data_IF_144478338606
#
_entry.id   IF_144478338606
#
_cell.length_a   1.000
_cell.length_b   1.000
_cell.length_c   1.000
_cell.angle_alpha   90.00
_cell.angle_beta   90.00
_cell.angle_gamma   90.00
#
_symmetry.space_group_name_H-M   'P 1'
#
loop_
_entity.id
_entity.type
_entity.pdbx_description
1 polymer ?
#
# COMPACT_ATOMS: atom_id res chain seq x y z
N UNK A 1 -17.10 22.75 9.26
CA UNK A 1 -15.50 22.81 9.23
C UNK A 1 -14.83 23.27 9.96
N UNK A 2 -14.03 23.60 10.80
CA UNK A 2 -13.05 24.17 11.21
C UNK A 2 -11.77 24.40 10.28
N UNK A 3 -11.58 25.41 9.40
CA UNK A 3 -10.67 25.74 8.69
C UNK A 3 -9.10 26.29 9.18
N UNK A 4 -9.29 26.17 10.66
CA UNK A 4 -7.70 26.78 11.68
C UNK A 4 -6.91 26.14 11.43
N UNK A 5 -5.60 26.51 10.77
CA UNK A 5 -4.13 26.14 10.56
C UNK A 5 -3.47 25.46 12.06
N UNK A 6 -3.29 24.65 12.03
CA UNK A 6 -1.97 24.11 13.23
C UNK A 6 -1.14 24.13 12.47
N UNK A 7 -0.22 25.11 12.88
CA UNK A 7 1.06 25.51 12.67
C UNK A 7 1.79 23.81 13.08
N UNK A 8 1.79 23.44 14.22
CA UNK A 8 2.52 22.28 14.82
C UNK A 8 2.81 20.74 13.80
N UNK A 9 1.03 20.62 13.34
CA UNK A 9 0.75 19.61 12.27
C UNK A 9 1.10 19.71 11.22
N UNK A 10 1.18 21.58 10.50
CA UNK A 10 1.29 21.76 8.66
C UNK A 10 3.02 22.13 8.57
N UNK A 11 3.28 22.26 9.93
CA UNK A 11 4.88 22.72 9.68
C UNK A 11 5.24 20.98 8.86
N UNK A 12 5.32 19.97 9.78
CA UNK A 12 6.12 18.70 9.75
C UNK A 12 5.13 18.33 8.31
N UNK A 13 4.23 18.63 8.27
CA UNK A 13 3.54 17.76 6.81
C UNK A 13 4.81 18.56 5.56
N UNK A 14 4.48 19.91 5.73
CA UNK A 14 5.35 20.64 4.43
C UNK A 14 7.13 19.98 4.19
N UNK A 15 7.51 19.52 5.38
CA UNK A 15 8.66 18.90 5.39
C UNK A 15 8.77 17.62 4.75
N UNK A 16 7.54 16.70 5.27
CA UNK A 16 7.31 15.67 4.35
C UNK A 16 7.19 15.63 2.94
N UNK A 17 5.97 16.29 2.63
CA UNK A 17 6.05 17.12 1.20
C UNK A 17 7.22 17.53 0.42
N UNK A 18 8.03 17.90 0.96
CA UNK A 18 9.40 18.61 0.55
C UNK A 18 10.26 17.12 0.38
N UNK A 19 10.40 16.13 1.39
CA UNK A 19 11.44 15.47 1.29
C UNK A 19 11.04 14.25 0.32
N UNK A 20 9.42 14.37 0.17
CA UNK A 20 9.21 13.07 -0.80
C UNK A 20 9.42 14.01 -2.29
N UNK A 21 8.47 14.83 -2.81
CA UNK A 21 9.13 15.04 -3.68
C UNK A 21 10.58 15.47 -4.09
N UNK A 22 11.34 15.87 -3.67
CA UNK A 22 12.94 15.95 -3.73
C UNK A 22 13.31 14.00 -4.06
N UNK A 23 12.73 13.18 -3.03
CA UNK A 23 13.33 11.72 -3.30
C UNK A 23 12.84 11.70 -4.77
N UNK A 24 11.35 11.60 -5.02
CA UNK A 24 10.55 11.14 -6.07
C UNK A 24 11.26 11.88 -7.19
N UNK A 25 11.81 13.21 -7.36
CA UNK A 25 12.42 13.89 -8.81
C UNK A 25 13.54 13.15 -8.29
N UNK A 26 14.73 12.38 -7.99
CA UNK A 26 15.75 11.82 -7.98
C UNK A 26 15.76 10.48 -9.00
N UNK A 27 14.48 9.74 -9.16
CA UNK A 27 13.83 8.82 -10.14
C UNK A 27 14.28 7.65 -9.01
N UNK A 28 13.53 6.19 -9.31
CA UNK A 28 13.44 5.20 -8.71
C UNK A 28 14.93 4.83 -8.38
N UNK A 29 15.99 4.71 -8.88
CA UNK A 29 17.50 4.27 -8.97
C UNK A 29 18.06 5.27 -8.14
N UNK A 30 17.83 5.76 -7.94
CA UNK A 30 19.19 7.19 -7.48
C UNK A 30 17.97 7.95 -6.36
N UNK A 31 16.62 7.94 -6.18
CA UNK A 31 15.91 8.33 -5.08
C UNK A 31 15.52 7.19 -4.71
N UNK A 32 14.01 7.09 -4.96
CA UNK A 32 13.25 5.69 -3.94
C UNK A 32 14.16 4.62 -3.44
N UNK A 33 14.86 4.09 -4.69
CA UNK A 33 15.53 2.69 -4.04
C UNK A 33 16.91 3.05 -3.34
N UNK A 34 17.53 4.19 -3.60
CA UNK A 34 18.66 5.05 -2.24
C UNK A 34 18.01 5.03 -0.98
N UNK A 35 16.60 5.51 -1.37
CA UNK A 35 16.05 6.32 0.50
C UNK A 35 15.70 4.74 0.58
N UNK A 36 15.05 3.69 0.41
CA UNK A 36 14.19 2.33 0.68
C UNK A 36 15.89 1.98 1.29
N UNK A 37 16.59 1.85 0.65
CA UNK A 37 17.70 1.07 1.38
C UNK A 37 18.80 1.63 2.44
N UNK A 38 18.16 2.69 2.82
CA UNK A 38 18.58 3.37 4.35
C UNK A 38 17.43 3.23 5.19
N UNK A 39 16.38 3.82 4.46
CA UNK A 39 14.78 3.97 5.72
C UNK A 39 14.17 2.44 6.39
N UNK A 40 14.30 1.39 4.93
CA UNK A 40 13.67 0.45 5.31
C UNK A 40 14.73 -0.57 6.98
N UNK A 41 15.89 -0.40 6.46
CA UNK A 41 16.93 -1.35 7.61
C UNK A 41 16.86 -0.35 8.61
N UNK A 42 16.91 1.12 8.58
CA UNK A 42 16.79 1.61 9.97
C UNK A 42 15.53 1.57 10.62
N UNK A 43 14.27 1.32 9.89
CA UNK A 43 13.18 1.05 10.75
C UNK A 43 13.48 -0.08 11.35
N UNK A 44 13.41 -1.05 10.49
CA UNK A 44 13.65 -2.60 11.03
C UNK A 44 14.70 -2.08 12.27
N UNK A 45 16.12 -1.59 12.85
CA UNK A 45 16.47 -2.06 13.85
C UNK A 45 15.88 -1.00 14.73
N UNK A 46 15.05 0.37 14.43
CA UNK A 46 14.74 1.22 15.49
C UNK A 46 12.88 -0.03 15.98
N UNK A 47 12.84 -0.83 15.23
CA UNK A 47 11.61 -1.42 15.62
C UNK A 47 12.10 -2.73 16.69
N UNK A 48 13.15 -3.30 16.16
CA UNK A 48 13.37 -4.26 17.05
C UNK A 48 14.02 -3.87 18.09
N UNK A 49 14.62 -2.81 18.41
CA UNK A 49 15.34 -2.45 19.78
C UNK A 49 13.98 -1.64 20.48
N UNK A 50 12.50 -1.04 19.87
CA UNK A 50 11.79 -1.30 20.54
C UNK A 50 10.62 -1.87 21.05
N UNK A 51 10.93 -3.38 21.22
CA UNK A 51 10.42 -4.77 21.04
C UNK A 51 11.31 -5.28 22.02
N UNK A 52 12.71 -5.07 21.90
CA UNK A 52 13.51 -5.59 23.15
C UNK A 52 12.65 -4.96 24.38
N UNK A 53 13.04 -3.34 24.08
CA UNK A 53 12.70 -2.25 25.33
C UNK A 53 11.45 -2.69 25.83
N UNK A 54 10.59 -2.73 25.14
CA UNK A 54 9.17 -3.31 25.64
C UNK A 54 8.89 -4.46 26.05
N UNK A 55 9.83 -5.72 25.73
CA UNK A 55 9.84 -6.82 26.79
C UNK A 55 10.31 -6.86 28.25
N UNK A 56 10.77 -5.78 28.56
CA UNK A 56 11.38 -5.46 29.50
C UNK A 56 10.39 -4.61 30.66
N UNK A 57 9.28 -4.40 30.28
CA UNK A 57 8.28 -3.33 30.95
C UNK A 57 7.54 -4.51 31.88
N UNK A 58 7.52 -3.71 32.89
CA UNK A 58 6.39 -4.32 33.60
C UNK A 58 5.01 -4.81 33.15
N UNK A 59 4.42 -5.81 33.63
CA UNK A 59 3.43 -6.14 32.66
C UNK A 59 3.50 -7.07 31.54
N UNK A 60 4.73 -6.71 30.34
CA UNK A 60 4.57 -7.35 29.08
C UNK A 60 4.44 -8.77 29.07
N UNK A 61 4.33 -9.75 30.16
CA UNK A 61 3.93 -10.57 30.20
C UNK A 61 2.69 -10.91 29.83
N UNK A 62 1.54 -10.10 30.60
CA UNK A 62 0.58 -10.43 30.82
C UNK A 62 0.11 -9.85 28.94
N UNK A 63 0.73 -8.62 28.67
CA UNK A 63 0.40 -8.66 27.31
C UNK A 63 0.63 -9.37 26.18
N UNK A 64 1.33 -10.06 26.41
CA UNK A 64 2.16 -11.16 25.47
C UNK A 64 1.23 -12.49 25.79
N UNK A 65 0.89 -12.92 26.80
CA UNK A 65 -0.40 -13.54 27.29
C UNK A 65 -1.79 -13.55 26.77
N UNK A 66 -1.70 -12.14 26.49
CA UNK A 66 -3.43 -11.90 25.75
C UNK A 66 -2.97 -11.82 24.28
N UNK A 67 -1.64 -11.81 23.71
CA UNK A 67 -1.90 -11.81 22.26
C UNK A 67 -1.32 -13.13 21.80
N UNK A 68 -1.14 -14.13 23.01
CA UNK A 68 -0.63 -15.28 22.05
C UNK A 68 -1.38 -16.75 22.39
N UNK A 69 -2.78 -16.36 23.41
CA UNK A 69 -3.73 -17.52 23.92
C UNK A 69 -4.54 -17.11 22.86
N UNK A 70 -4.92 -18.77 22.40
CA UNK A 70 -5.83 -18.99 21.30
C UNK A 70 -7.21 -18.86 21.57
N UNK A 71 -8.04 -18.35 20.38
CA UNK A 71 -9.51 -18.47 21.39
C UNK A 71 -9.66 -19.22 19.94
N UNK A 72 -10.29 -20.47 19.83
CA UNK A 72 -10.68 -21.42 18.99
C UNK A 72 -11.72 -21.60 18.87
N UNK A 73 -12.73 -20.55 19.51
CA UNK A 73 -14.22 -20.74 19.70
C UNK A 73 -14.13 -19.72 18.50
N UNK A 74 -13.33 -18.10 18.59
CA UNK A 74 -13.65 -17.35 17.35
C UNK A 74 -13.34 -18.11 16.00
N UNK A 75 -12.57 -18.56 16.07
CA UNK A 75 -12.15 -19.58 14.43
C UNK A 75 -13.44 -19.96 14.07
N UNK A 76 -14.38 -20.42 14.58
CA UNK A 76 -15.91 -21.06 13.60
C UNK A 76 -16.66 -19.70 13.42
N UNK A 77 -16.41 -18.78 13.73
CA UNK A 77 -16.94 -17.37 13.72
C UNK A 77 -16.44 -16.48 11.82
N UNK A 78 -17.34 -16.77 10.88
CA UNK A 78 -16.73 -16.00 9.10
C UNK A 78 -16.08 -14.99 8.99
N UNK A 79 -16.49 -14.33 10.04
CA UNK A 79 -16.13 -12.66 10.46
C UNK A 79 -14.74 -12.75 10.44
N UNK A 80 -14.16 -13.76 11.65
CA UNK A 80 -12.82 -13.82 11.95
C UNK A 80 -11.81 -13.92 10.42
N UNK A 81 -12.20 -14.92 9.34
CA UNK A 81 -11.57 -15.28 8.34
C UNK A 81 -12.16 -13.81 7.42
N UNK A 82 -13.26 -13.69 7.13
CA UNK A 82 -13.10 -12.74 6.37
C UNK A 82 -12.35 -11.27 6.85
N UNK A 83 -12.24 -10.75 7.60
CA UNK A 83 -11.45 -10.24 8.50
C UNK A 83 -10.08 -10.07 8.46
N UNK A 84 -9.01 -11.56 8.60
CA UNK A 84 -7.94 -11.97 8.27
C UNK A 84 -7.30 -11.82 7.08
N UNK A 85 -8.68 -12.11 5.55
CA UNK A 85 -8.10 -12.02 4.74
C UNK A 85 -8.61 -10.24 4.57
N UNK A 86 -8.91 -9.76 5.07
CA UNK A 86 -9.16 -8.34 4.93
C UNK A 86 -8.19 -7.60 4.69
N UNK A 87 -7.03 -8.13 5.95
CA UNK A 87 -6.24 -7.45 6.91
C UNK A 87 -4.77 -7.37 6.04
N UNK A 88 -4.53 -9.23 5.47
CA UNK A 88 -4.00 -9.13 4.32
C UNK A 88 -3.81 -8.51 3.13
N UNK A 89 -4.78 -8.79 2.27
CA UNK A 89 -5.38 -7.81 1.18
C UNK A 89 -4.53 -6.39 0.81
N UNK A 90 -5.07 -6.02 2.14
CA UNK A 90 -4.55 -4.34 2.86
C UNK A 90 -3.44 -4.18 3.17
N UNK A 91 -2.90 -5.27 3.94
CA UNK A 91 -0.95 -4.84 4.41
C UNK A 91 -0.23 -4.96 3.46
N UNK A 92 -0.58 -6.13 2.03
CA UNK A 92 0.30 -6.63 1.24
C UNK A 92 0.37 -5.39 0.46
N UNK A 93 -0.43 -4.53 0.52
CA UNK A 93 -0.98 -3.52 -0.59
C UNK A 93 -1.70 -3.95 -2.53
N UNK A 94 -1.96 -5.17 -1.91
CA UNK A 94 -2.58 -5.36 -3.10
C UNK A 94 -3.80 -5.13 -4.10
N UNK A 95 -3.62 -4.67 -5.22
CA UNK A 95 -4.53 -3.72 -5.96
C UNK A 95 -4.00 -2.21 -6.46
N UNK A 96 -3.15 -1.80 -5.37
CA UNK A 96 -3.01 -0.68 -5.25
C UNK A 96 -1.62 -0.08 -6.59
N UNK A 97 -1.66 -0.96 -7.57
CA UNK A 97 -0.73 -0.67 -8.64
C UNK A 97 0.51 -1.29 -8.48
N UNK A 98 1.22 -0.56 -6.78
CA UNK A 98 2.22 -0.24 -6.72
C UNK A 98 3.21 -1.80 -6.66
N UNK A 99 2.94 -3.07 -6.84
CA UNK A 99 3.40 -4.13 -7.60
C UNK A 99 4.13 -3.91 -9.13
N UNK A 100 2.86 -3.72 -9.47
CA UNK A 100 2.93 -3.72 -10.86
C UNK A 100 3.92 -2.62 -11.54
N UNK A 101 3.73 -1.65 -10.80
CA UNK A 101 4.72 -0.08 -10.96
C UNK A 101 6.19 -0.80 -10.79
N UNK A 102 6.46 -1.02 -9.52
CA UNK A 102 7.92 -1.58 -9.38
C UNK A 102 8.09 -2.92 -10.21
N UNK A 103 7.19 -3.78 -10.54
CA UNK A 103 8.00 -5.08 -11.61
C UNK A 103 8.03 -4.13 -12.57
N UNK A 104 7.34 -3.59 -13.37
CA UNK A 104 8.22 -2.48 -14.51
C UNK A 104 9.27 -2.00 -14.77
N UNK A 105 10.24 -2.05 -13.23
CA UNK A 105 11.33 -1.39 -13.31
C UNK A 105 12.50 -2.83 -13.00
N UNK A 106 11.90 -3.83 -12.93
CA UNK A 106 12.68 -5.23 -12.81
C UNK A 106 12.99 -5.40 -14.05
N UNK A 107 14.20 -6.24 -14.39
CA UNK A 107 14.65 -7.23 -15.35
C UNK A 107 13.45 -7.83 -16.24
N UNK A 108 12.90 -7.86 -17.30
CA UNK A 108 13.04 -9.06 -17.42
C UNK A 108 12.49 -10.45 -17.40
N UNK A 109 13.99 -11.03 -17.16
CA UNK A 109 14.52 -12.59 -16.41
C UNK A 109 13.77 -12.34 -15.05
N UNK A 110 14.02 -11.84 -14.38
CA UNK A 110 13.79 -11.15 -12.90
C UNK A 110 12.85 -12.50 -12.99
N UNK A 111 13.27 -13.29 -11.76
CA UNK A 111 12.40 -14.51 -10.55
C UNK A 111 11.45 -13.84 -9.84
N UNK A 112 10.01 -13.56 -10.02
CA UNK A 112 9.06 -12.86 -9.81
C UNK A 112 8.28 -13.80 -8.43
N UNK A 113 8.56 -15.22 -8.47
CA UNK A 113 7.78 -16.01 -7.56
C UNK A 113 8.75 -16.03 -6.36
N UNK A 114 9.84 -16.49 -6.14
CA UNK A 114 10.73 -16.16 -5.20
C UNK A 114 10.47 -14.94 -4.60
N UNK A 115 10.54 -13.95 -5.03
CA UNK A 115 10.72 -12.37 -4.93
C UNK A 115 9.73 -11.94 -4.38
N UNK A 116 8.18 -12.89 -5.00
CA UNK A 116 6.88 -12.50 -3.83
C UNK A 116 6.67 -12.90 -2.53
N UNK A 117 7.50 -14.35 -2.76
CA UNK A 117 7.21 -14.82 -1.30
C UNK A 117 8.16 -14.59 -0.52
N UNK A 118 9.25 -14.01 -0.56
CA UNK A 118 10.29 -13.00 0.37
C UNK A 118 9.23 -12.06 0.84
N UNK A 119 8.79 -11.37 0.06
CA UNK A 119 7.88 -9.96 0.35
C UNK A 119 6.83 -10.37 1.28
N UNK A 120 5.75 -11.27 1.23
CA UNK A 120 4.86 -11.73 1.76
C UNK A 120 5.59 -12.19 3.07
N UNK A 121 6.70 -12.94 3.09
CA UNK A 121 6.96 -13.83 4.63
C UNK A 121 7.78 -12.03 5.33
N UNK A 122 8.46 -11.48 4.35
CA UNK A 122 8.58 -10.60 5.71
C UNK A 122 7.62 -9.40 6.30
N UNK A 123 6.63 -9.37 5.25
CA UNK A 123 5.79 -8.65 5.42
C UNK A 123 4.78 -8.94 6.94
N UNK A 124 4.53 -9.92 6.82
CA UNK A 124 3.33 -11.11 7.91
C UNK A 124 4.93 -11.22 9.13
N UNK A 125 6.03 -11.23 8.59
CA UNK A 125 7.33 -11.82 9.84
C UNK A 125 7.05 -10.26 10.48
N UNK A 126 7.28 -9.17 9.97
CA UNK A 126 7.39 -7.91 10.80
C UNK A 126 6.10 -7.31 11.67
N UNK A 127 5.09 -8.20 11.39
CA UNK A 127 3.56 -8.01 11.63
C UNK A 127 3.57 -8.79 12.82
N UNK A 128 4.15 -9.52 12.85
CA UNK A 128 4.02 -10.21 14.61
C UNK A 128 5.07 -10.18 15.22
N UNK A 129 6.10 -9.38 14.87
CA UNK A 129 7.29 -8.61 15.68
C UNK A 129 6.76 -7.62 15.79
N UNK A 130 6.05 -6.71 15.17
CA UNK A 130 5.12 -5.39 15.48
C UNK A 130 4.17 -5.95 16.55
N UNK A 131 3.27 -7.27 16.37
CA UNK A 131 2.70 -8.02 17.81
C UNK A 131 2.66 -7.77 18.90
N UNK A 132 4.27 -8.62 19.07
CA UNK A 132 4.75 -8.66 20.18
C UNK A 132 5.21 -7.43 20.93
N UNK A 133 6.08 -6.55 20.08
CA UNK A 133 6.15 -5.31 20.69
C UNK A 133 5.26 -4.33 21.09
N UNK A 134 4.41 -4.03 20.60
CA UNK A 134 2.91 -3.54 20.60
C UNK A 134 2.11 -3.77 22.19
N UNK A 135 1.62 -5.53 22.07
CA UNK A 135 1.47 -6.19 22.96
C UNK A 135 1.97 -6.10 24.89
N UNK A 136 3.30 -6.49 24.39
CA UNK A 136 4.22 -6.29 25.56
C UNK A 136 4.29 -4.79 26.30
N UNK A 137 4.21 -3.98 25.22
CA UNK A 137 3.82 -2.24 25.51
C UNK A 137 2.35 -2.30 26.40
N UNK A 138 1.67 -2.63 25.52
CA UNK A 138 -0.03 -2.38 26.52
C UNK A 138 0.34 -3.54 27.44
N UNK A 139 0.65 -4.39 28.01
CA UNK A 139 0.74 -4.99 29.38
C UNK A 139 1.27 -4.29 30.32
N UNK A 140 2.25 -3.67 30.03
CA UNK A 140 2.72 -2.21 30.82
C UNK A 140 1.43 -1.33 31.33
N UNK A 141 0.75 -1.09 30.26
CA UNK A 141 -0.42 -0.08 30.36
C UNK A 141 -1.40 -0.54 31.11
N UNK A 142 -1.91 -1.83 30.93
CA UNK A 142 -2.71 -2.85 31.36
C UNK A 142 -2.87 -2.57 33.32
N UNK A 143 -1.43 -3.04 33.36
CA UNK A 143 -0.94 -3.44 34.59
C UNK A 143 -0.92 -1.92 35.45
N UNK A 144 -0.16 -0.67 35.07
CA UNK A 144 -0.36 0.22 35.66
C UNK A 144 -1.52 1.24 36.03
N UNK A 145 -2.56 0.62 35.17
CA UNK A 145 -4.08 1.21 35.10
C UNK A 145 -4.80 0.16 36.34
N UNK A 146 -4.28 -0.87 36.00
CA UNK A 146 -5.16 -1.93 37.12
C UNK A 146 -6.12 -2.63 36.55
N UNK A 147 -6.02 -2.53 34.84
CA UNK A 147 -7.13 -3.30 34.11
C UNK A 147 -6.38 -4.60 33.18
N UNK A 148 -7.30 -4.89 32.19
CA UNK A 148 -6.98 -6.06 31.53
C UNK A 148 -6.79 -5.31 30.17
N UNK A 149 -5.81 -5.89 29.45
CA UNK A 149 -5.53 -5.63 28.11
C UNK A 149 -6.29 -5.23 27.32
N UNK A 150 -7.45 -5.97 27.27
CA UNK A 150 -8.72 -5.61 26.40
C UNK A 150 -8.84 -4.17 26.84
N UNK A 151 -8.78 -3.85 27.78
CA UNK A 151 -9.34 -2.63 28.25
C UNK A 151 -8.82 -1.09 27.66
N UNK A 152 -7.14 -1.63 27.29
CA UNK A 152 -6.31 -0.70 26.73
C UNK A 152 -6.01 -0.84 25.38
N UNK A 153 -6.52 -1.66 24.63
CA UNK A 153 -6.06 -1.97 23.32
C UNK A 153 -7.50 -1.49 22.47
N UNK A 154 -6.74 -0.26 22.35
CA UNK A 154 -7.40 0.70 20.94
C UNK A 154 -6.57 0.44 19.63
N UNK A 155 -7.49 0.48 18.66
CA UNK A 155 -7.18 0.38 17.36
C UNK A 155 -6.07 1.39 16.59
N UNK A 156 -5.75 1.69 15.59
CA UNK A 156 -5.27 2.46 14.80
C UNK A 156 -4.86 3.87 15.41
N UNK A 157 -5.49 4.73 14.91
CA UNK A 157 -5.19 5.99 15.64
C UNK A 157 -4.65 6.24 17.30
N UNK A 158 -5.84 5.76 18.01
CA UNK A 158 -6.05 5.79 19.42
C UNK A 158 -5.07 4.80 20.33
N UNK A 159 -4.30 3.89 19.38
CA UNK A 159 -3.49 3.51 19.42
C UNK A 159 -1.96 3.61 19.73
N UNK A 160 -1.37 4.34 18.44
CA UNK A 160 -0.38 4.98 18.22
C UNK A 160 -0.37 6.89 18.67
N UNK A 161 -1.60 6.86 18.83
CA UNK A 161 -1.67 8.38 19.45
C UNK A 161 -1.85 8.58 20.90
N UNK A 162 -2.41 7.71 21.76
CA UNK A 162 -3.12 7.74 23.09
C UNK A 162 -2.39 6.85 23.69
N UNK A 163 -2.13 5.34 23.53
CA UNK A 163 -1.51 4.85 23.87
C UNK A 163 -0.41 4.51 24.64
N UNK A 164 0.60 4.94 23.09
CA UNK A 164 2.02 4.86 22.65
C UNK A 164 2.73 6.15 23.42
N UNK A 165 1.66 7.42 23.68
CA UNK A 165 2.10 8.85 24.45
C UNK A 165 1.74 8.36 25.52
N UNK A 166 0.89 7.57 26.27
CA UNK A 166 0.72 7.23 27.70
C UNK A 166 1.77 6.46 28.55
N UNK A 167 2.36 5.49 27.69
CA UNK A 167 3.42 4.61 27.86
C UNK A 167 4.88 5.21 28.25
N UNK A 168 5.11 6.23 26.87
CA UNK A 168 6.02 6.92 26.86
C UNK A 168 6.80 7.94 28.06
N UNK A 169 5.36 8.65 28.42
CA UNK A 169 4.98 9.19 29.78
C UNK A 169 5.77 8.80 30.99
N UNK A 170 5.15 7.32 31.07
CA UNK A 170 5.13 6.57 32.57
C UNK A 170 6.36 5.38 32.64
N UNK A 171 6.62 4.89 31.37
CA UNK A 171 7.71 4.08 31.10
C UNK A 171 9.02 4.21 31.36
N UNK A 172 9.76 3.18 32.20
CA UNK A 172 11.46 3.31 32.01
C UNK A 172 11.98 3.72 31.21
N UNK A 173 12.43 4.76 30.81
CA UNK A 173 13.05 4.87 29.73
C UNK A 173 12.17 5.41 28.43
N UNK A 174 10.90 5.64 28.76
CA UNK A 174 9.86 5.93 27.48
C UNK A 174 10.09 6.91 26.64
N UNK A 175 11.05 8.35 27.02
CA UNK A 175 11.50 8.79 25.83
C UNK A 175 12.27 8.06 24.73
N UNK A 176 12.56 6.91 24.99
CA UNK A 176 13.56 6.05 24.49
C UNK A 176 12.71 5.16 23.32
N UNK A 177 11.62 4.55 24.22
CA UNK A 177 10.20 4.24 23.66
C UNK A 177 9.78 5.25 22.85
N UNK A 178 9.36 6.23 22.52
CA UNK A 178 9.03 7.63 22.07
C UNK A 178 9.82 8.01 20.61
N UNK A 179 10.86 8.07 20.76
CA UNK A 179 11.80 8.08 19.75
C UNK A 179 11.76 7.18 18.84
N UNK A 180 11.87 6.00 18.99
CA UNK A 180 11.93 4.78 18.27
C UNK A 180 10.48 4.26 17.50
N UNK A 181 9.52 4.35 18.57
CA UNK A 181 8.25 4.50 18.04
C UNK A 181 7.92 5.33 17.03
N UNK A 182 7.54 7.01 17.00
CA UNK A 182 7.55 7.81 15.99
C UNK A 182 8.20 7.60 15.25
N UNK A 183 9.75 7.69 15.11
CA UNK A 183 10.24 7.71 14.14
C UNK A 183 10.39 6.86 13.35
N UNK A 184 10.08 5.02 13.89
CA UNK A 184 9.80 4.18 13.06
C UNK A 184 7.79 4.34 11.99
N UNK A 185 7.50 4.68 12.65
CA UNK A 185 5.68 5.55 12.15
C UNK A 185 6.30 6.35 11.11
N UNK A 186 6.93 7.35 11.20
CA UNK A 186 7.08 8.36 10.36
C UNK A 186 8.24 7.89 8.92
N UNK A 187 9.03 6.48 9.43
CA UNK A 187 9.38 5.77 8.35
C UNK A 187 8.74 5.14 7.13
N UNK A 188 7.68 4.45 7.95
CA UNK A 188 6.64 3.91 7.43
C UNK A 188 6.13 4.46 7.05
N UNK A 189 5.55 5.51 7.22
CA UNK A 189 4.65 6.00 6.56
C UNK A 189 5.20 6.69 4.73
N UNK A 190 6.31 7.33 5.16
CA UNK A 190 6.90 8.49 4.06
C UNK A 190 7.46 7.58 3.35
N UNK A 191 7.23 5.57 3.47
CA UNK A 191 8.05 4.76 2.22
C UNK A 191 6.86 4.23 1.63
N UNK A 192 5.68 4.10 2.42
CA UNK A 192 4.51 4.03 1.63
C UNK A 192 3.87 5.16 1.08
N UNK A 193 3.76 6.19 1.47
CA UNK A 193 4.00 7.25 0.68
C UNK A 193 4.28 7.75 -0.73
N UNK A 194 6.09 7.35 -0.49
CA UNK A 194 6.44 7.41 -2.04
C UNK A 194 6.17 6.20 -3.07
N UNK A 195 5.63 4.68 -2.46
CA UNK A 195 5.27 3.85 -3.12
C UNK A 195 3.94 4.30 -3.75
N UNK A 196 2.94 5.03 -3.17
CA UNK A 196 1.93 5.27 -3.55
C UNK A 196 2.09 6.13 -4.72
N UNK A 197 2.74 7.18 -4.38
CA UNK A 197 2.59 8.28 -5.81
C UNK A 197 3.65 8.18 -6.83
N UNK A 198 4.45 7.10 -6.66
CA UNK A 198 5.18 6.57 -7.49
C UNK A 198 4.14 5.50 -8.90
N UNK A 199 3.61 5.23 -8.17
CA UNK A 199 1.97 4.23 -9.23
C UNK A 199 1.53 5.46 -9.88
N UNK A 200 0.80 6.94 -10.20
CA UNK A 200 0.29 8.00 -10.26
C UNK A 200 1.83 8.57 -11.00
N UNK A 201 2.59 8.93 -10.55
CA UNK A 201 4.21 9.42 -11.17
C UNK A 201 4.23 8.08 -12.92
N UNK A 202 4.39 6.81 -12.75
CA UNK A 202 4.59 6.05 -13.45
C UNK A 202 3.69 6.24 -14.90
N UNK A 203 1.97 6.07 -14.34
CA UNK A 203 0.92 5.70 -15.05
C UNK A 203 1.46 7.16 -16.21
N UNK A 204 1.27 8.02 -15.73
CA UNK A 204 1.35 9.47 -16.09
C UNK A 204 2.56 9.67 -17.39
N UNK A 205 3.91 9.52 -16.64
CA UNK A 205 5.14 8.70 -17.67
C UNK A 205 4.89 8.27 -18.82
N UNK A 206 4.49 6.85 -18.85
CA UNK A 206 4.59 6.10 -19.99
C UNK A 206 2.64 6.48 -20.56
N UNK A 207 1.83 7.23 -20.18
CA UNK A 207 1.00 7.33 -20.92
C UNK A 207 1.26 9.17 -21.69
N UNK A 208 1.70 9.83 -21.03
CA UNK A 208 2.31 11.20 -21.72
C UNK A 208 3.46 11.57 -22.35
N UNK A 209 4.33 10.71 -21.53
CA UNK A 209 5.86 10.45 -22.36
C UNK A 209 6.52 11.76 -21.41
N UNK A 210 6.28 12.11 -20.38
CA UNK A 210 6.43 13.29 -19.79
C UNK A 210 7.55 12.85 -19.16
N UNK A 211 9.03 13.93 -19.13
CA UNK A 211 10.20 13.70 -17.85
C UNK A 211 9.94 13.32 -16.53
N UNK A 212 10.63 12.95 -15.87
CA UNK A 212 10.30 12.18 -14.59
C UNK A 212 10.31 13.64 -13.35
N UNK A 213 10.95 15.08 -13.73
CA UNK A 213 10.87 16.06 -12.70
C UNK A 213 9.22 16.86 -13.22
N UNK A 214 8.87 16.59 -14.15
CA UNK A 214 7.73 17.52 -14.34
C UNK A 214 6.92 16.83 -13.82
N UNK A 215 6.58 15.61 -14.24
CA UNK A 215 5.59 14.49 -13.69
C UNK A 215 5.60 14.50 -12.80
N UNK A 216 6.60 14.51 -11.66
CA UNK A 216 7.04 14.10 -10.39
C UNK A 216 6.26 15.40 -9.57
N UNK A 217 6.24 17.01 -10.31
CA UNK A 217 5.77 17.54 -9.60
C UNK A 217 4.03 18.25 -9.70
N UNK A 218 4.30 18.09 -11.59
CA UNK A 218 2.39 17.58 -11.62
C UNK A 218 1.90 16.63 -10.72
N UNK A 219 1.98 15.96 -10.59
CA UNK A 219 1.51 15.36 -9.81
C UNK A 219 1.66 14.98 -8.19
N UNK A 220 2.58 15.65 -7.27
CA UNK A 220 3.01 15.79 -6.27
C UNK A 220 2.65 16.88 -5.67
N UNK A 221 2.75 18.16 -6.45
CA UNK A 221 2.22 19.65 -5.75
C UNK A 221 0.83 19.43 -5.92
N UNK A 222 0.19 19.75 -6.59
CA UNK A 222 -1.50 19.59 -6.50
C UNK A 222 -1.79 18.86 -5.30
N UNK A 223 -1.12 17.22 -4.46
CA UNK A 223 -1.49 16.41 -3.70
C UNK A 223 -1.10 17.23 -2.51
N UNK A 224 0.45 17.51 -2.48
CA UNK A 224 0.18 18.40 -1.33
C UNK A 224 -0.19 19.40 -1.16
N UNK A 225 -0.52 20.69 -2.03
CA UNK A 225 -1.56 21.26 -1.87
C UNK A 225 -2.64 20.93 -0.78
N UNK A 226 -3.36 20.08 -1.37
CA UNK A 226 -4.94 19.22 -1.18
C UNK A 226 -4.62 18.50 0.54
N UNK A 227 -3.34 17.86 0.52
CA UNK A 227 -2.93 17.41 1.70
C UNK A 227 -2.92 18.15 3.26
N UNK A 228 -2.37 19.66 2.84
CA UNK A 228 -2.13 20.40 3.60
C UNK A 228 -3.42 21.40 3.67
N UNK A 229 -3.99 21.64 2.87
CA UNK A 229 -5.77 22.09 3.27
C UNK A 229 -6.56 21.09 4.06
N UNK A 230 -6.36 20.02 4.10
CA UNK A 230 -7.59 19.15 4.53
C UNK A 230 -7.03 18.61 5.93
N UNK A 231 -5.69 18.12 5.89
CA UNK A 231 -5.16 17.52 7.28
C UNK A 231 -4.07 18.36 7.66
N UNK A 232 -3.62 19.79 8.11
CA UNK A 232 -2.88 20.55 8.56
C UNK A 232 -4.55 21.53 9.67
N UNK A 233 -5.54 21.14 9.50
CA UNK A 233 -7.38 21.53 10.20
C UNK A 233 -7.43 20.66 11.75
N UNK A 234 -8.08 21.47 12.37
CA UNK A 234 -8.66 20.96 13.22
C UNK A 234 -9.54 19.91 13.01
N UNK A 235 -9.71 19.36 12.10
CA UNK A 235 -10.80 18.64 11.41
C UNK A 235 -10.24 17.39 11.00
N UNK A 236 -8.75 17.77 10.95
CA UNK A 236 -8.15 16.45 9.94
C UNK A 236 -8.33 15.09 10.20
N UNK A 237 -8.24 14.92 11.41
CA UNK A 237 -8.49 13.38 12.04
C UNK A 237 -9.71 12.77 11.22
N UNK A 238 -10.94 13.33 11.57
CA UNK A 238 -12.25 13.01 11.18
C UNK A 238 -12.13 12.67 9.61
N UNK A 239 -11.67 13.75 9.35
CA UNK A 239 -11.42 13.92 7.12
C UNK A 239 -10.80 12.97 7.16
N UNK A 240 -9.50 12.56 7.46
CA UNK A 240 -8.42 11.48 7.54
C UNK A 240 -8.98 10.29 7.42
N UNK A 241 -10.17 9.75 8.72
CA UNK A 241 -10.66 8.62 9.49
C UNK A 241 -11.73 8.08 8.42
N UNK A 242 -12.71 9.45 7.92
CA UNK A 242 -13.70 9.27 6.90
C UNK A 242 -13.04 8.66 5.04
N UNK A 243 -12.23 9.71 4.71
CA UNK A 243 -11.11 9.15 4.11
C UNK A 243 -11.19 8.27 3.36
N UNK A 244 -9.50 7.55 4.79
CA UNK A 244 -9.41 6.44 4.29
C UNK A 244 -10.39 4.90 4.51
N UNK A 245 -11.47 4.97 5.53
CA UNK A 245 -12.39 4.33 5.39
C UNK A 245 -13.30 4.04 4.13
N UNK A 246 -13.22 4.91 3.53
CA UNK A 246 -14.24 4.56 2.21
C UNK A 246 -13.69 5.13 1.16
N UNK A 247 -12.24 5.26 1.14
CA UNK A 247 -11.01 4.54 -0.04
C UNK A 247 -10.97 3.35 -0.54
N UNK A 248 -10.56 2.92 1.16
CA UNK A 248 -9.89 1.31 1.11
C UNK A 248 -11.20 0.28 0.84
N UNK A 249 -12.70 0.66 1.24
CA UNK A 249 -13.60 -0.22 1.11
C UNK A 249 -14.80 -0.34 -0.42
N UNK A 250 -14.18 1.05 -0.60
CA UNK A 250 -15.15 1.04 -2.35
C UNK A 250 -14.13 1.53 -3.53
N UNK A 251 -12.49 1.97 -3.03
CA UNK A 251 -11.78 2.56 -4.69
C UNK A 251 -10.97 1.00 -4.64
N UNK A 252 -10.26 0.55 -3.56
CA UNK A 252 -9.05 -0.24 -3.62
C UNK A 252 -9.98 -1.78 -3.96
N UNK A 253 -10.80 -1.78 -2.89
CA UNK A 253 -11.36 -3.85 -3.26
C UNK A 253 -12.18 -3.71 -3.98
N UNK A 254 -13.28 -2.72 -4.35
CA UNK A 254 -13.73 -2.55 -6.24
C UNK A 254 -13.12 -2.96 -6.81
N UNK A 255 -11.68 -2.22 -7.55
CA UNK A 255 -10.67 -2.08 -8.27
C UNK A 255 -10.12 -3.94 -8.31
N UNK A 256 -9.84 -4.18 -7.77
CA UNK A 256 -9.28 -5.28 -7.18
C UNK A 256 -10.52 -6.50 -7.46
N UNK A 257 -11.06 -6.32 -7.38
CA UNK A 257 -12.30 -7.49 -7.86
C UNK A 257 -12.96 -7.34 -9.41
N UNK A 258 -12.99 -6.15 -9.70
CA UNK A 258 -13.00 -5.65 -11.13
C UNK A 258 -11.97 -6.21 -11.77
N UNK A 259 -10.75 -5.97 -11.43
CA UNK A 259 -9.26 -6.53 -12.21
C UNK A 259 -9.07 -8.02 -11.99
N UNK A 260 -9.88 -8.93 -10.84
CA UNK A 260 -9.55 -10.40 -11.10
C UNK A 260 -10.80 -10.88 -11.50
N UNK A 261 -11.90 -10.54 -11.71
CA UNK A 261 -12.96 -11.08 -12.80
C UNK A 261 -12.52 -10.71 -13.77
N UNK A 262 -11.99 -9.76 -13.99
CA UNK A 262 -11.84 -9.35 -15.91
C UNK A 262 -10.35 -10.06 -16.24
N UNK A 263 -9.03 -10.08 -15.65
CA UNK A 263 -8.27 -11.13 -16.00
C UNK A 263 -8.62 -12.60 -15.86
N UNK A 264 -9.54 -12.92 -15.05
CA UNK A 264 -9.40 -14.48 -14.73
C UNK A 264 -10.44 -15.44 -15.52
N UNK A 265 -11.47 -14.08 -15.66
CA UNK A 265 -13.02 -14.89 -16.11
C UNK A 265 -13.56 -14.15 -17.55
N UNK A 266 -13.17 -13.10 -17.44
CA UNK A 266 -13.70 -12.57 -18.81
C UNK A 266 -12.45 -12.54 -20.08
N UNK A 267 -11.22 -12.79 -19.31
CA UNK A 267 -10.19 -12.52 -20.43
C UNK A 267 -9.03 -13.92 -20.52
N UNK A 268 -9.33 -14.91 -19.39
CA UNK A 268 -9.45 -16.26 -19.40
C UNK A 268 -7.46 -15.98 -19.16
N UNK A 269 -6.81 -15.28 -18.78
CA UNK A 269 -5.12 -14.82 -18.89
C UNK A 269 -4.40 -15.85 -18.08
N UNK A 270 -5.15 -15.84 -16.70
CA UNK A 270 -4.57 -17.20 -15.39
C UNK A 270 -3.60 -18.07 -16.41
N UNK A 271 -4.39 -18.84 -16.92
CA UNK A 271 -3.18 -20.09 -17.83
C UNK A 271 -1.53 -19.36 -18.25
N UNK A 272 -2.12 -18.39 -19.42
CA UNK A 272 -0.74 -17.37 -19.85
C UNK A 272 0.15 -17.09 -18.45
N UNK A 273 -0.44 -16.24 -17.44
CA UNK A 273 0.37 -15.70 -16.74
C UNK A 273 0.89 -17.01 -15.72
N UNK A 274 0.81 -18.14 -15.58
CA UNK A 274 0.90 -19.31 -14.75
C UNK A 274 1.84 -19.64 -15.40
N UNK A 275 2.31 -19.57 -16.68
CA UNK A 275 2.92 -20.44 -17.87
C UNK A 275 4.24 -19.25 -17.71
N UNK A 276 4.00 -17.96 -17.59
CA UNK A 276 5.20 -16.97 -17.87
C UNK A 276 5.69 -16.67 -16.23
N UNK A 277 5.29 -17.13 -14.95
CA UNK A 277 5.75 -16.96 -14.05
C UNK A 277 6.72 -18.20 -13.72
N UNK A 278 6.12 -19.44 -14.58
CA UNK A 278 6.76 -20.76 -14.66
C UNK A 278 8.34 -20.76 -15.15
N UNK A 279 8.48 -20.08 -15.77
CA UNK A 279 9.91 -19.75 -16.76
C UNK A 279 10.91 -19.84 -16.27
N UNK A 280 10.91 -18.97 -15.16
CA UNK A 280 11.77 -18.31 -14.55
C UNK A 280 11.31 -18.22 -13.02
N UNK A 281 11.19 -19.36 -12.69
CA UNK A 281 10.02 -19.63 -10.86
C UNK A 281 11.47 -20.16 -10.20
N UNK A 282 11.68 -19.43 -9.03
CA UNK A 282 12.37 -20.61 -8.13
C UNK A 282 11.48 -21.60 -7.16
N UNK A 283 9.72 -21.34 -7.73
CA UNK A 283 8.74 -21.86 -6.96
C UNK A 283 7.73 -21.54 -8.07
N UNK A 284 7.71 -23.13 -8.82
CA UNK A 284 6.53 -23.11 -9.92
C UNK A 284 5.24 -22.99 -9.34
N UNK A 285 4.46 -22.26 -9.55
CA UNK A 285 2.58 -22.34 -9.66
C UNK A 285 2.08 -22.92 -10.32
N UNK A 286 0.93 -24.00 -9.03
CA UNK A 286 0.26 -24.76 -9.46
C UNK A 286 -1.62 -24.63 -10.20
N UNK A 287 -2.18 -26.04 -10.33
CA UNK A 287 -3.35 -25.69 -9.82
C UNK A 287 -4.21 -24.64 -8.82
N UNK A 288 -3.42 -24.52 -7.35
CA UNK A 288 -3.75 -24.68 -6.34
C UNK A 288 -3.15 -22.75 -6.29
N UNK A 289 -2.77 -22.12 -7.45
CA UNK A 289 -2.39 -21.02 -7.33
C UNK A 289 -3.86 -20.26 -8.28
N UNK A 290 -4.06 -20.69 -9.45
CA UNK A 290 -5.34 -20.76 -10.22
C UNK A 290 -6.59 -20.72 -9.49
N UNK A 291 -6.49 -21.62 -8.48
CA UNK A 291 -8.41 -21.66 -8.25
C UNK A 291 -8.00 -20.57 -6.86
N UNK A 292 -6.78 -20.13 -5.83
CA UNK A 292 -6.80 -18.98 -5.19
C UNK A 292 -6.91 -18.09 -5.62
N UNK A 293 -6.45 -17.49 -6.56
CA UNK A 293 -6.58 -16.39 -7.56
C UNK A 293 -7.72 -16.44 -8.08
N UNK A 294 -8.36 -17.09 -9.17
CA UNK A 294 -9.63 -17.25 -9.79
C UNK A 294 -10.59 -17.38 -9.36
N UNK A 295 -10.68 -17.94 -7.98
CA UNK A 295 -12.08 -18.62 -7.59
C UNK A 295 -12.40 -17.91 -5.99
N UNK A 296 -10.97 -18.21 -4.99
CA UNK A 296 -11.45 -18.12 -3.87
C UNK A 296 -11.28 -16.19 -3.78
N UNK A 297 -10.50 -15.63 -4.28
CA UNK A 297 -10.24 -14.18 -4.32
C UNK A 297 -11.37 -13.27 -4.57
N UNK A 298 -12.00 -13.35 -5.78
CA UNK A 298 -13.09 -12.54 -6.12
C UNK A 298 -14.46 -13.42 -5.19
N UNK A 299 -14.43 -14.66 -4.69
CA UNK A 299 -15.17 -14.66 -3.76
C UNK A 299 -15.28 -14.46 -2.57
N UNK A 300 -13.96 -13.91 -1.73
CA UNK A 300 -13.87 -13.23 -0.66
C UNK A 300 -13.78 -11.71 -0.39
N UNK A 301 -13.24 -11.32 -1.91
CA UNK A 301 -13.27 -9.95 -2.02
C UNK A 301 -14.53 -9.27 -2.68
N UNK A 302 -15.73 -10.16 -3.40
CA UNK A 302 -16.88 -9.63 -3.31
C UNK A 302 -18.15 -9.89 -2.07
N UNK A 303 -17.70 -10.82 -1.19
CA UNK A 303 -18.55 -10.89 0.72
C UNK A 303 -17.57 -9.54 0.69
N UNK A 304 -16.51 -9.26 1.06
CA UNK A 304 -16.14 -7.93 1.97
C UNK A 304 -16.78 -6.92 1.22
N UNK A 305 -16.64 -6.50 0.27
CA UNK A 305 -17.08 -6.08 -0.59
C UNK A 305 -18.82 -5.34 -0.03
N UNK A 306 -19.34 -6.56 -0.88
CA UNK A 306 -20.97 -6.33 -0.07
C UNK A 306 -20.99 -5.88 0.89
N UNK A 307 -20.41 -6.67 2.04
CA UNK A 307 -20.33 -6.76 3.45
C UNK A 307 -20.42 -4.92 4.04
N UNK A 308 -19.22 -4.79 3.63
CA UNK A 308 -18.75 -3.45 4.04
C UNK A 308 -19.72 -2.21 2.68
N UNK A 309 -19.99 -2.32 2.11
CA UNK A 309 -21.44 -1.67 1.08
C UNK A 309 -22.96 -1.49 1.60
N UNK A 310 -23.02 -2.91 2.57
CA UNK A 310 -24.13 -2.87 3.23
C UNK A 310 -24.25 -2.54 4.48
N UNK A 311 -22.62 -2.23 4.95
CA UNK A 311 -22.62 -1.40 6.01
C UNK A 311 -22.10 -0.08 5.87
N UNK A 312 -21.73 0.53 5.43
CA UNK A 312 -21.66 1.83 5.29
C UNK A 312 -22.76 2.79 5.02
N UNK A 313 -23.76 2.17 3.87
CA UNK A 313 -25.33 2.67 3.55
C UNK A 313 -26.55 2.06 5.12
N UNK A 314 -26.23 1.42 6.17
CA UNK A 314 -27.23 0.84 6.78
C UNK A 314 -26.62 1.95 8.13
N UNK A 315 -25.83 2.06 8.46
CA UNK A 315 -24.77 2.65 9.70
C UNK A 315 -24.51 3.86 9.56
N UNK A 316 -24.94 4.93 10.06
CA UNK A 316 -23.64 6.41 9.73
C UNK A 316 -22.01 6.07 10.19
N UNK A 317 -21.14 5.90 9.84
CA UNK A 317 -20.34 5.81 9.64
C UNK A 317 -19.34 7.12 10.90
N UNK A 318 -18.91 6.36 12.15
CA UNK A 318 -17.89 7.01 13.31
C UNK A 318 -19.09 7.95 13.45
N UNK A 319 -20.76 7.60 13.75
CA UNK A 319 -21.31 8.57 14.06
C UNK A 319 -21.20 10.27 13.63
N UNK A 320 -20.35 9.85 12.77
CA UNK A 320 -20.43 11.94 11.49
C UNK A 320 -21.45 12.20 11.26
N UNK A 321 -21.75 13.61 10.89
CA UNK A 321 -23.04 14.24 10.26
C UNK A 321 -23.36 13.52 8.82
N UNK A 322 -24.38 13.11 8.29
CA UNK A 322 -24.91 12.63 6.70
C UNK A 322 -24.25 13.92 5.91
N UNK A 323 -24.25 15.20 6.17
CA UNK A 323 -23.60 16.18 5.43
C UNK A 323 -22.08 15.29 4.97
N UNK A 324 -21.16 15.14 5.85
CA UNK A 324 -19.89 15.34 5.84
C UNK A 324 -19.50 14.07 5.31
N UNK A 325 -20.22 13.09 5.74
CA UNK A 325 -20.42 11.67 5.25
C UNK A 325 -20.58 11.40 3.64
N UNK A 326 -21.71 12.53 3.18
CA UNK A 326 -22.44 12.23 1.74
C UNK A 326 -21.09 13.63 1.19
N UNK A 327 -20.23 14.34 1.34
CA UNK A 327 -18.58 14.72 0.92
C UNK A 327 -17.62 14.19 0.74
N UNK A 328 -17.19 13.72 2.00
CA UNK A 328 -16.16 13.09 2.09
C UNK A 328 -15.61 11.47 2.19
N UNK A 329 -16.95 10.65 2.23
CA UNK A 329 -16.82 9.55 2.29
C UNK A 329 -17.56 9.19 0.70
N UNK A 330 -18.62 9.27 0.36
CA UNK A 330 -19.36 9.36 -0.94
C UNK A 330 -18.85 9.75 -2.32
N UNK A 331 -19.14 11.05 -1.94
CA UNK A 331 -18.15 12.48 -2.71
C UNK A 331 -17.26 11.79 -3.34
N UNK A 332 -15.94 11.77 -2.43
CA UNK A 332 -14.45 11.18 -2.78
C UNK A 332 -14.81 9.99 -3.96
N UNK A 333 -15.42 8.67 -3.27
CA UNK A 333 -15.53 7.25 -3.90
C UNK A 333 -16.48 7.36 -5.49
N UNK A 334 -17.20 8.90 -5.57
CA UNK A 334 -17.61 8.90 -6.83
C UNK A 334 -16.69 9.78 -8.12
N UNK A 335 -15.83 10.66 -7.25
CA UNK A 335 -14.94 11.40 -7.71
C UNK A 335 -14.09 10.52 -8.14
N UNK A 336 -13.04 9.51 -7.60
CA UNK A 336 -12.92 8.61 -8.00
C UNK A 336 -13.09 7.80 -9.09
N UNK A 337 -14.41 7.33 -9.01
CA UNK A 337 -14.33 6.60 -10.03
C UNK A 337 -14.60 7.60 -11.60
N UNK A 338 -15.39 8.39 -11.22
CA UNK A 338 -15.25 9.70 -12.11
C UNK A 338 -13.87 9.94 -13.21
N UNK A 339 -12.68 10.30 -12.25
CA UNK A 339 -11.74 10.65 -12.37
C UNK A 339 -10.86 9.46 -13.41
N UNK A 340 -11.07 8.05 -12.50
CA UNK A 340 -10.47 7.21 -12.88
C UNK A 340 -10.88 6.53 -14.57
N UNK A 341 -12.26 7.31 -14.92
CA UNK A 341 -12.69 6.83 -16.40
C UNK A 341 -12.36 7.95 -17.40
N UNK A 342 -12.06 8.81 -16.77
CA UNK A 342 -11.35 10.22 -17.46
C UNK A 342 -9.90 9.84 -18.02
N UNK A 343 -9.63 9.86 -16.74
CA UNK A 343 -8.11 9.29 -17.06
C UNK A 343 -7.94 8.37 -17.95
N UNK A 344 -8.89 7.61 -17.80
CA UNK A 344 -8.68 6.14 -18.55
C UNK A 344 -8.68 6.64 -20.76
N UNK A 345 -9.74 7.69 -20.71
CA UNK A 345 -10.50 7.91 -21.59
C UNK A 345 -8.67 8.79 -22.51
N UNK A 346 -7.87 9.38 -21.95
CA UNK A 346 -7.18 10.17 -22.32
C UNK A 346 -6.48 9.34 -23.40
N UNK A 347 -6.33 10.21 -24.63
CA UNK A 347 -5.80 9.30 -26.09
C UNK A 347 -3.85 9.13 -25.12
N UNK A 348 -3.32 8.42 -25.44
CA UNK A 348 -2.06 7.96 -25.51
C UNK A 348 -1.01 9.03 -26.48
N UNK A 349 -0.43 9.60 -26.01
CA UNK A 349 0.34 10.41 -26.16
C UNK A 349 1.36 9.64 -27.47
N UNK A 350 1.83 10.18 -28.37
CA UNK A 350 2.87 10.08 -29.55
C UNK A 350 4.27 9.54 -28.88
N UNK A 351 4.97 10.43 -28.19
CA UNK A 351 6.00 10.44 -27.17
C UNK A 351 5.69 9.51 -26.31
N UNK A 352 4.46 8.57 -26.22
CA UNK A 352 4.39 7.49 -24.95
C UNK A 352 5.45 6.88 -24.73
N UNK A 353 6.12 6.42 -23.09
CA UNK A 353 7.10 5.24 -23.38
C UNK A 353 6.62 3.90 -23.58
N UNK A 354 5.57 3.68 -23.56
CA UNK A 354 4.97 2.09 -23.95
C UNK A 354 4.71 1.77 -25.53
N UNK A 355 4.98 3.09 -26.54
CA UNK A 355 4.68 2.41 -27.65
C UNK A 355 6.25 2.07 -28.30
N UNK A 356 7.30 2.40 -27.79
CA UNK A 356 8.75 2.13 -28.36
C UNK A 356 9.60 1.38 -26.92
N UNK A 357 9.69 0.03 -26.78
CA UNK A 357 10.21 -0.90 -26.41
C UNK A 357 11.27 -1.72 -26.42
N UNK A 358 12.28 -1.25 -27.91
CA UNK A 358 13.11 -1.96 -28.04
C UNK A 358 13.66 -3.81 -27.20
N UNK A 359 13.82 -3.11 -26.42
CA UNK A 359 14.25 -4.05 -25.20
C UNK A 359 13.10 -5.11 -24.86
N UNK A 360 11.79 -4.76 -24.90
CA UNK A 360 10.63 -5.88 -25.00
C UNK A 360 10.68 -6.40 -25.97
N UNK A 361 10.69 -5.79 -26.90
CA UNK A 361 10.59 -6.07 -28.53
C UNK A 361 11.66 -7.65 -28.76
N UNK A 362 12.68 -7.14 -28.48
CA UNK A 362 14.34 -8.28 -28.40
C UNK A 362 13.50 -9.17 -27.32
N UNK A 363 13.13 -8.94 -26.39
CA UNK A 363 13.00 -10.44 -24.79
C UNK A 363 12.27 -11.31 -25.76
N UNK A 364 10.93 -10.52 -26.22
CA UNK A 364 9.17 -11.13 -26.69
C UNK A 364 10.07 -12.55 -28.42
N UNK A 365 10.78 -11.70 -28.75
CA UNK A 365 11.88 -12.06 -30.04
C UNK A 365 12.53 -13.61 -29.34
N UNK A 366 13.49 -13.05 -28.09
CA UNK A 366 14.14 -13.99 -28.09
C UNK A 366 13.54 -15.31 -27.19
N UNK A 367 12.39 -15.40 -26.39
CA UNK A 367 11.21 -16.00 -25.63
C UNK A 367 10.49 -16.98 -26.49
N UNK A 368 9.89 -16.02 -27.43
CA UNK A 368 9.26 -17.26 -28.69
C UNK A 368 7.65 -16.61 -28.38
N UNK A 369 7.34 -15.47 -27.94
CA UNK A 369 5.86 -15.19 -27.48
C UNK A 369 5.33 -14.26 -28.52
N UNK A 370 4.00 -14.91 -29.14
CA UNK A 370 3.50 -13.82 -29.79
C UNK A 370 2.90 -12.58 -29.61
N UNK A 371 3.37 -11.79 -30.90
CA UNK A 371 3.29 -10.34 -30.25
C UNK A 371 2.16 -10.06 -30.39
N UNK A 372 2.29 -8.83 -29.43
CA UNK A 372 0.53 -8.15 -28.73
C UNK A 372 0.48 -7.57 -29.38
N UNK A 373 -1.25 -7.43 -29.91
CA UNK A 373 -1.78 -6.93 -30.98
C UNK A 373 -2.03 -5.00 -30.43
N UNK A 374 -2.16 -5.02 -29.29
CA UNK A 374 -1.81 -3.64 -28.86
C UNK A 374 -0.86 -3.08 -28.99
N UNK A 375 0.13 -2.79 -29.20
CA UNK A 375 1.21 -3.06 -28.81
C UNK A 375 2.16 -2.92 -30.23
N UNK A 376 1.70 -3.77 -31.08
CA UNK A 376 2.38 -3.91 -31.99
C UNK A 376 2.36 -2.26 -33.48
N UNK A 377 3.12 -2.14 -33.11
CA UNK A 377 4.18 -1.36 -35.02
C UNK A 377 5.57 -1.59 -35.05
N UNK A 378 5.10 -3.15 -35.27
CA UNK A 378 6.78 -3.98 -35.51
C UNK A 378 6.61 -3.74 -36.85
N UNK A 379 7.74 -2.74 -37.67
CA UNK A 379 8.69 -4.02 -38.52
C UNK A 379 10.03 -3.65 -38.15
N UNK A 380 10.41 -4.64 -37.43
CA UNK A 380 11.55 -5.15 -37.45
C UNK A 380 12.08 -5.30 -39.18
N UNK A 381 13.47 -3.98 -39.55
CA UNK A 381 13.66 -3.73 -40.77
C UNK A 381 14.43 -5.51 -40.47
N UNK A 382 14.58 -6.47 -40.94
CA UNK A 382 15.32 -7.44 -41.25
C UNK A 382 16.39 -7.18 -42.56
N UNK A 383 17.84 -6.88 -42.31
CA UNK A 383 18.60 -7.09 -43.20
C UNK A 383 19.24 -5.97 -44.11
N UNK A 384 20.09 -5.22 -44.27
CA UNK A 384 21.07 -4.59 -45.52
C UNK A 384 20.14 -3.17 -45.51
N UNK A 385 21.08 -2.38 -45.17
CA UNK A 385 21.62 -1.28 -46.38
C UNK A 385 22.18 -0.06 -45.03
N UNK A 386 23.38 -0.48 -44.64
CA UNK A 386 24.26 0.79 -44.38
C UNK A 386 25.77 0.38 -44.91
N UNK A 387 25.73 0.01 -46.57
CA UNK A 387 26.72 0.39 -47.36
C UNK A 387 26.73 2.26 -47.92
N UNK A 388 28.09 2.77 -47.45
CA UNK A 388 28.35 3.76 -48.03
C UNK A 388 27.18 4.98 -49.03
N UNK A 389 28.50 5.36 -47.94
CA UNK A 389 28.17 7.42 -48.14
C UNK A 389 29.13 8.03 -47.21
N UNK A 390 30.02 8.27 -48.19
CA UNK A 390 31.54 9.22 -47.81
C UNK A 390 31.39 10.09 -46.34
#
# INVERSE_FOLDING_TARGET
MSTQFVPQVGIPLIVVWLAVIVIMCLGVKKGIGRANMILMPLLTVMFAVLVVQSLFLPGALDGLTAFFTPNWEALADPAVWASAYGHIFFSLSVAFGIMVTYASYLKRKTDLTGSGLVVAFANSGFEILAGIGVFAALGFMAQAQGTEVAGVASSGIGLAFIAFPTIVSQATGGSIIGVLFFGALVFAGVTSLISILEVIVAALQDKLGWNRIRTTLTVSLPLAVISMALFSTTTALSVLDTADAFVNAFGIMAVALVAVIVVAWLLHKLPALKEHLNRRSSFSVGRIWMLLVGVLAPLVLGYLFVSELIAKITTPYGGYPDWFLGVFGWGMVISLVILAVLLSLLPWSACSHAKDDADYDDFLAQEHYEPDSETSAIPVASGEQRGTAS
#
